data_IF_991053575489
#
_entry.id   IF_991053575489
#
_cell.length_a   1.000
_cell.length_b   1.000
_cell.length_c   1.000
_cell.angle_alpha   90.00
_cell.angle_beta   90.00
_cell.angle_gamma   90.00
#
_symmetry.space_group_name_H-M   'P 1'
#
loop_
_entity.id
_entity.type
_entity.pdbx_description
1 polymer ?
#
# COMPACT_ATOMS: atom_id res chain seq x y z
N UNK A 1 16.32 -2.98 1.91
CA UNK A 1 16.89 -2.02 0.16
C UNK A 1 15.44 -1.40 0.14
N UNK A 2 13.90 -1.93 -0.13
CA UNK A 2 12.93 -0.84 -0.42
C UNK A 2 12.78 -0.17 0.54
N UNK A 3 12.57 -0.77 1.42
CA UNK A 3 12.29 0.14 3.26
C UNK A 3 13.27 0.88 3.40
N UNK A 4 14.49 1.16 3.01
CA UNK A 4 15.57 1.94 3.35
C UNK A 4 15.91 2.99 2.51
N UNK A 5 15.22 2.21 1.01
CA UNK A 5 15.04 3.64 0.67
C UNK A 5 14.11 4.60 0.60
N UNK A 6 12.69 4.17 1.00
CA UNK A 6 11.23 4.75 1.45
C UNK A 6 12.07 5.35 2.95
N UNK A 7 12.76 5.11 3.35
CA UNK A 7 13.49 5.87 4.91
C UNK A 7 14.19 7.06 4.51
N UNK A 8 15.20 6.75 3.41
CA UNK A 8 16.35 7.93 2.83
C UNK A 8 14.52 8.57 2.25
N UNK A 9 14.04 8.96 1.48
CA UNK A 9 13.15 9.37 0.46
C UNK A 9 12.72 10.29 1.59
N UNK A 10 11.53 9.11 2.60
CA UNK A 10 10.67 10.41 3.82
C UNK A 10 11.88 11.52 4.41
N UNK A 11 13.16 11.19 5.23
CA UNK A 11 13.77 12.25 5.38
C UNK A 11 14.44 13.13 4.90
N UNK A 12 13.82 13.23 3.66
CA UNK A 12 14.11 14.22 2.99
C UNK A 12 12.96 15.50 2.98
N UNK A 13 12.14 15.15 3.13
CA UNK A 13 10.74 16.19 4.00
C UNK A 13 11.01 16.81 4.85
N UNK A 14 10.37 18.19 5.29
CA UNK A 14 10.61 18.54 5.93
C UNK A 14 8.47 18.62 6.51
N UNK A 15 9.07 18.57 8.33
CA UNK A 15 7.81 18.04 8.53
C UNK A 15 7.21 18.92 10.04
N UNK A 16 6.61 20.29 9.79
CA UNK A 16 6.00 20.99 10.37
C UNK A 16 5.43 20.12 11.57
N UNK A 17 5.42 20.76 13.03
CA UNK A 17 4.57 20.89 14.15
C UNK A 17 3.29 20.51 13.60
N UNK A 18 2.79 18.97 14.62
CA UNK A 18 1.28 18.43 14.41
C UNK A 18 1.29 17.39 13.21
N UNK A 19 2.58 17.17 12.27
CA UNK A 19 2.56 15.95 10.90
C UNK A 19 2.20 14.69 12.00
N UNK A 20 1.55 13.92 11.53
CA UNK A 20 1.41 12.61 11.70
C UNK A 20 2.34 11.37 10.91
N UNK A 21 3.55 11.17 11.17
CA UNK A 21 4.67 10.19 10.31
C UNK A 21 3.91 8.65 10.65
N UNK A 22 4.01 7.55 9.80
CA UNK A 22 4.19 6.28 9.74
C UNK A 22 5.52 5.54 10.45
N UNK A 23 5.05 4.85 11.08
CA UNK A 23 6.27 4.11 11.25
C UNK A 23 6.96 3.46 10.07
N UNK A 24 8.26 3.00 9.86
CA UNK A 24 8.72 2.36 8.48
C UNK A 24 7.55 0.82 8.37
N UNK A 25 7.78 0.52 9.59
CA UNK A 25 7.02 -0.93 9.54
C UNK A 25 5.48 -0.78 8.95
N UNK A 26 4.34 0.43 9.26
CA UNK A 26 3.68 0.86 8.52
C UNK A 26 3.32 1.08 7.05
N UNK A 27 4.80 1.53 6.21
CA UNK A 27 4.72 1.25 4.74
C UNK A 27 4.24 0.42 4.17
N UNK A 28 3.16 0.63 3.47
CA UNK A 28 2.75 -0.35 2.72
C UNK A 28 1.83 0.46 1.19
N UNK A 29 1.48 -0.52 0.58
CA UNK A 29 0.95 -0.15 -0.75
C UNK A 29 -0.57 -1.07 -0.50
N UNK A 30 -1.57 0.04 -0.50
CA UNK A 30 -3.12 -0.96 -0.67
C UNK A 30 -3.53 -1.07 -1.59
N UNK A 31 -3.32 -2.10 -1.88
CA UNK A 31 -4.14 -3.36 -3.13
C UNK A 31 -5.75 -2.48 -3.21
N UNK A 32 -6.38 -3.34 -2.18
CA UNK A 32 -7.96 -3.26 -2.12
C UNK A 32 -8.45 -2.73 -0.46
N UNK A 33 -8.63 -1.91 0.04
CA UNK A 33 -9.42 -1.48 1.46
C UNK A 33 -10.87 -2.21 1.58
N UNK A 34 -10.67 -3.11 2.99
CA UNK A 34 -12.37 -4.57 2.41
C UNK A 34 -13.05 -3.60 3.50
N UNK A 35 -12.91 -2.34 4.38
CA UNK A 35 -13.43 -2.18 5.18
C UNK A 35 -13.84 -2.96 6.51
N UNK A 36 -14.87 -2.80 7.24
CA UNK A 36 -15.31 -3.72 8.35
C UNK A 36 -15.92 -4.83 7.63
N UNK A 37 -15.05 -6.02 7.94
CA UNK A 37 -15.54 -7.23 7.77
C UNK A 37 -15.96 -7.98 9.29
N UNK A 38 -16.83 -9.25 9.12
CA UNK A 38 -17.00 -10.08 10.16
C UNK A 38 -15.89 -10.56 10.49
N UNK A 39 -15.50 -11.33 11.51
CA UNK A 39 -14.50 -12.17 11.93
C UNK A 39 -14.60 -13.39 11.48
N UNK A 40 -15.61 -13.89 11.19
CA UNK A 40 -16.32 -15.29 11.08
C UNK A 40 -16.19 -15.25 9.79
N UNK A 41 -16.00 -14.18 8.70
CA UNK A 41 -15.42 -14.37 7.58
C UNK A 41 -14.00 -14.72 6.23
N UNK A 42 -13.37 -14.68 8.11
CA UNK A 42 -11.90 -14.70 7.81
C UNK A 42 -11.45 -15.81 7.32
N UNK A 43 -11.73 -17.02 7.38
CA UNK A 43 -11.21 -18.35 6.58
C UNK A 43 -11.34 -18.25 5.08
N UNK A 44 -12.66 -17.71 4.77
CA UNK A 44 -13.09 -17.62 3.50
C UNK A 44 -12.51 -16.24 2.72
N UNK A 45 -11.77 -15.36 3.59
CA UNK A 45 -11.23 -14.46 2.88
C UNK A 45 -9.65 -14.90 2.84
N UNK A 46 -9.47 -15.58 3.33
CA UNK A 46 -7.49 -16.08 3.52
C UNK A 46 -7.71 -17.29 2.32
N UNK A 47 -8.72 -18.27 2.27
CA UNK A 47 -8.97 -18.97 1.07
C UNK A 47 -8.90 -18.21 -0.48
N UNK A 48 -10.20 -17.56 -0.42
CA UNK A 48 -10.66 -16.72 -1.51
C UNK A 48 -9.62 -15.74 -2.29
N UNK A 49 -8.65 -14.81 -1.34
CA UNK A 49 -7.40 -14.00 -1.57
C UNK A 49 -6.75 -14.58 -2.30
N UNK A 50 -5.90 -16.25 -2.07
CA UNK A 50 -5.27 -16.94 -2.44
C UNK A 50 -4.74 -16.79 -3.72
N UNK A 51 -4.75 -15.66 -4.78
CA UNK A 51 -4.72 -15.56 -5.92
C UNK A 51 -2.89 -15.39 -6.40
N UNK A 52 -2.84 -16.38 -7.43
CA UNK A 52 -1.17 -16.89 -8.05
C UNK A 52 -1.19 -15.50 -8.50
N UNK A 53 0.41 -15.16 -8.31
CA UNK A 53 0.97 -13.76 -9.73
C UNK A 53 1.88 -14.42 -9.32
N UNK A 54 2.92 -13.86 -10.67
CA UNK A 54 4.40 -13.63 -10.90
C UNK A 54 5.21 -13.02 -10.35
N UNK A 55 6.39 -13.03 -9.56
CA UNK A 55 6.83 -11.81 -8.97
C UNK A 55 7.13 -10.52 -10.26
N UNK A 56 7.14 -9.78 -9.77
CA UNK A 56 7.15 -7.98 -10.97
C UNK A 56 8.22 -7.04 -10.07
N UNK A 57 8.64 -6.07 -10.70
CA UNK A 57 9.19 -4.95 -10.01
C UNK A 57 8.52 -3.96 -10.72
N UNK A 58 8.51 -2.76 -9.90
CA UNK A 58 7.67 -1.97 -9.73
C UNK A 58 8.28 -0.51 -9.41
N UNK A 59 7.99 0.52 -9.72
CA UNK A 59 9.04 1.65 -9.12
C UNK A 59 8.12 2.86 -8.35
N UNK A 60 8.45 3.48 -7.23
CA UNK A 60 7.36 4.55 -6.87
C UNK A 60 8.51 5.41 -7.46
N UNK A 61 8.13 6.42 -8.26
CA UNK A 61 8.50 7.92 -8.78
C UNK A 61 8.88 8.69 -8.29
N UNK A 62 7.93 9.21 -7.11
CA UNK A 62 8.29 10.48 -6.17
C UNK A 62 7.76 10.95 -5.12
N UNK A 63 7.78 12.04 -4.40
CA UNK A 63 7.09 12.34 -3.32
C UNK A 63 5.85 13.19 -3.66
N UNK A 64 4.69 13.74 -3.42
CA UNK A 64 3.14 14.11 -3.24
C UNK A 64 3.10 14.06 -2.52
N UNK A 65 2.28 15.58 -2.18
CA UNK A 65 1.20 15.63 -1.03
C UNK A 65 -0.28 16.03 -2.23
N UNK A 66 -1.00 14.99 -1.29
CA UNK A 66 -2.81 14.72 -1.59
C UNK A 66 -3.63 15.65 -0.97
N UNK A 67 -4.94 15.51 -1.50
CA UNK A 67 -5.33 16.74 -0.54
C UNK A 67 -5.76 15.15 0.84
N UNK A 68 -6.20 16.40 1.43
CA UNK A 68 -6.28 15.97 3.33
C UNK A 68 -5.28 15.55 4.21
N UNK A 69 -4.25 16.20 3.54
CA UNK A 69 -3.16 15.80 3.99
C UNK A 69 -2.53 14.87 4.33
N UNK A 70 -2.83 14.41 3.03
CA UNK A 70 -1.35 13.21 3.01
C UNK A 70 0.01 13.67 2.20
N UNK A 71 0.96 12.93 2.88
CA UNK A 71 2.24 12.89 2.40
C UNK A 71 2.39 11.43 1.68
N UNK A 72 2.75 11.81 0.53
CA UNK A 72 3.06 9.94 -0.07
C UNK A 72 4.29 9.95 -0.74
N UNK A 73 4.75 9.22 -1.26
CA UNK A 73 5.49 8.51 -2.32
C UNK A 73 4.50 7.94 -3.14
N UNK A 74 4.63 8.11 -4.72
CA UNK A 74 3.22 7.70 -5.26
C UNK A 74 3.79 7.42 -6.77
N UNK A 75 3.44 6.08 -7.65
CA UNK A 75 3.40 6.35 -8.83
C UNK A 75 2.63 6.88 -9.56
N UNK A 76 2.76 7.87 -10.62
CA UNK A 76 1.25 8.78 -10.73
C UNK A 76 0.01 6.87 -12.12
N UNK A 77 1.08 5.58 -12.42
CA UNK A 77 0.24 4.80 -12.97
C UNK A 77 0.74 3.19 -11.78
N UNK A 78 -0.29 2.69 -12.08
CA UNK A 78 0.45 1.22 -11.78
C UNK A 78 0.97 0.64 -13.03
N UNK A 79 2.24 -0.12 -12.82
CA UNK A 79 2.55 -1.07 -13.82
C UNK A 79 1.68 -1.96 -14.26
N UNK A 80 1.50 -2.67 -15.67
CA UNK A 80 0.76 -3.33 -15.97
C UNK A 80 0.53 -4.71 -14.99
N UNK A 81 1.65 -5.54 -14.16
CA UNK A 81 1.56 -6.50 -13.58
C UNK A 81 0.80 -5.88 -11.96
N UNK A 82 1.23 -4.79 -11.25
CA UNK A 82 0.55 -4.16 -10.49
C UNK A 82 -0.90 -4.13 -10.93
N UNK A 83 -1.55 -3.81 -11.84
CA UNK A 83 -2.49 -3.58 -12.26
C UNK A 83 -3.25 -4.87 -13.00
N UNK A 84 -2.61 -6.18 -13.14
CA UNK A 84 -3.08 -7.11 -13.32
C UNK A 84 -3.74 -7.70 -11.89
N UNK A 85 -2.86 -8.08 -11.07
CA UNK A 85 -3.21 -8.13 -9.57
C UNK A 85 -3.89 -7.81 -8.74
N UNK A 86 -3.56 -5.89 -8.86
CA UNK A 86 -5.20 -5.82 -8.54
C UNK A 86 -6.46 -5.97 -9.21
N UNK A 87 -6.73 -6.37 -10.32
CA UNK A 87 -8.07 -6.55 -11.28
C UNK A 87 -8.36 -8.18 -10.70
N UNK A 88 -7.75 -9.09 -10.69
CA UNK A 88 -7.44 -10.36 -10.01
C UNK A 88 -8.03 -10.68 -8.52
N UNK A 89 -7.74 -9.71 -7.51
CA UNK A 89 -7.82 -9.41 -5.94
C UNK A 89 -9.40 -9.07 -6.34
N UNK A 90 -9.12 -7.91 -7.47
CA UNK A 90 -10.78 -7.48 -7.34
C UNK A 90 -12.14 -8.64 -7.83
N UNK A 91 -11.47 -9.32 -8.74
CA UNK A 91 -12.44 -10.65 -8.84
C UNK A 91 -12.78 -11.15 -8.12
N UNK A 92 -11.61 -11.93 -7.41
CA UNK A 92 -12.12 -12.55 -5.81
C UNK A 92 -12.56 -12.20 -4.56
N UNK A 93 -12.67 -10.67 -4.48
CA UNK A 93 -13.17 -9.91 -3.74
C UNK A 93 -14.95 -9.93 -3.88
N UNK A 94 -14.95 -9.64 -5.46
CA UNK A 94 -16.44 -9.83 -5.64
C UNK A 94 -17.19 -11.10 -5.46
N UNK A 95 -16.40 -12.42 -6.04
CA UNK A 95 -16.77 -14.05 -5.43
C UNK A 95 -16.89 -14.12 -4.23
N UNK A 96 -16.13 -13.31 -3.63
CA UNK A 96 -16.87 -13.54 -1.76
C UNK A 96 -17.97 -12.21 -1.54
N UNK A 97 -18.40 -11.32 -2.29
CA UNK A 97 -19.71 -10.73 -2.09
C UNK A 97 -18.77 -9.64 -1.24
N UNK A 98 -17.75 -9.11 -1.68
CA UNK A 98 -17.12 -7.81 -1.44
C UNK A 98 -17.47 -6.70 -1.91
N UNK A 99 -17.34 -5.94 -1.64
CA UNK A 99 -17.43 -4.17 -2.13
C UNK A 99 -15.72 -4.02 -2.72
N UNK A 100 -15.88 -3.64 -3.99
CA UNK A 100 -14.42 -3.42 -5.11
C UNK A 100 -14.82 -1.76 -5.29
N UNK A 101 -13.84 -1.01 -5.30
CA UNK A 101 -13.60 0.29 -5.71
C UNK A 101 -13.82 0.15 -7.67
N UNK A 102 -13.90 1.16 -8.20
CA UNK A 102 -14.35 0.81 -9.22
C UNK A 102 -12.75 1.54 -10.23
N UNK A 103 -12.24 2.60 -9.45
CA UNK A 103 -11.48 3.37 -9.65
C UNK A 103 -9.74 2.74 -10.14
N UNK A 104 -9.20 3.45 -11.02
CA UNK A 104 -8.19 2.48 -11.18
C UNK A 104 -7.42 2.97 -9.84
N UNK A 105 -5.89 1.86 -9.96
CA UNK A 105 -5.38 1.86 -8.79
C UNK A 105 -4.26 2.88 -8.53
N UNK A 106 -3.75 3.99 -7.86
CA UNK A 106 -2.82 4.99 -8.03
C UNK A 106 -1.98 4.26 -6.94
N UNK A 107 -0.88 3.61 -7.20
CA UNK A 107 -0.31 3.29 -5.79
C UNK A 107 0.47 3.80 -5.65
N UNK A 108 0.47 3.98 -4.22
CA UNK A 108 1.33 5.14 -3.19
C UNK A 108 1.68 4.04 -1.93
N UNK A 109 2.65 4.51 -1.03
CA UNK A 109 3.02 4.98 0.16
C UNK A 109 2.58 5.76 0.86
N UNK A 110 1.75 5.55 2.01
CA UNK A 110 1.47 7.07 2.94
C UNK A 110 2.77 7.11 3.91
N UNK A 111 3.05 8.32 3.79
CA UNK A 111 5.09 8.67 4.81
C UNK A 111 4.18 9.49 5.53
N UNK A 112 2.96 10.11 5.98
CA UNK A 112 2.76 10.47 7.04
C UNK A 112 0.80 11.32 6.69
N UNK A 113 0.01 11.46 7.60
CA UNK A 113 -0.93 12.16 7.71
C UNK A 113 -1.32 13.39 8.32
N UNK A 114 -2.23 14.23 8.05
CA UNK A 114 -2.18 15.81 9.13
C UNK A 114 -0.88 16.90 8.27
N UNK A 115 -0.43 16.22 7.08
CA UNK A 115 0.90 16.93 6.33
C UNK A 115 0.27 18.27 5.65
N UNK A 116 -0.33 18.63 6.06
CA UNK A 116 -1.06 20.36 5.64
C UNK A 116 0.33 21.01 5.96
N UNK A 117 0.94 21.53 5.14
CA UNK A 117 2.02 22.58 5.34
C UNK A 117 3.78 21.57 5.34
N UNK A 118 3.42 20.52 5.01
CA UNK A 118 4.68 19.96 4.73
C UNK A 118 5.18 20.14 3.86
N UNK A 119 6.43 20.48 3.71
CA UNK A 119 7.21 20.81 2.30
C UNK A 119 7.61 19.60 1.69
N UNK A 120 6.86 19.50 0.40
CA UNK A 120 7.71 18.41 -0.41
C UNK A 120 8.89 18.90 -0.97
N UNK A 121 9.46 17.55 -1.06
CA UNK A 121 11.17 17.64 -1.75
C UNK A 121 10.64 17.54 -3.44
N UNK A 122 11.55 18.66 -3.79
CA UNK A 122 11.69 18.74 -4.73
C UNK A 122 12.43 17.64 -5.78
N UNK A 123 11.56 17.19 -6.47
CA UNK A 123 12.20 15.26 -7.06
C UNK A 123 12.35 14.49 -6.23
N UNK A 124 12.92 13.22 -6.30
CA UNK A 124 13.10 12.14 -5.87
C UNK A 124 13.62 10.93 -6.87
N UNK A 125 14.33 10.55 -6.25
CA UNK A 125 14.88 9.49 -6.73
C UNK A 125 13.97 7.66 -6.95
N UNK A 126 13.95 7.29 -8.38
CA UNK A 126 13.14 6.02 -8.07
C UNK A 126 12.72 5.15 -7.29
N UNK A 127 12.18 4.65 -6.99
CA UNK A 127 12.44 3.58 -5.68
C UNK A 127 11.92 2.01 -6.75
N UNK A 128 12.99 1.19 -7.33
CA UNK A 128 12.55 -0.18 -7.64
C UNK A 128 12.15 -1.10 -6.29
N UNK A 129 11.00 -1.49 -6.14
CA UNK A 129 10.32 -2.16 -5.45
C UNK A 129 9.86 -3.67 -6.53
N UNK A 130 10.73 -4.81 -5.44
CA UNK A 130 11.00 -5.84 -6.13
C UNK A 130 9.25 -6.30 -5.59
N UNK A 131 8.20 -7.04 -6.28
CA UNK A 131 6.86 -7.25 -5.48
C UNK A 131 7.35 -8.85 -5.61
N UNK A 132 7.42 -9.81 -4.13
CA UNK A 132 7.21 -10.95 -4.13
C UNK A 132 6.05 -11.66 -3.57
N UNK A 133 5.43 -10.88 -2.84
CA UNK A 133 4.04 -11.29 -1.64
C UNK A 133 3.31 -10.14 -1.92
N UNK A 134 2.28 -10.09 -1.44
CA UNK A 134 1.24 -9.69 -0.90
C UNK A 134 0.20 -10.02 0.42
N UNK A 135 -0.34 -9.35 1.55
CA UNK A 135 -1.01 -9.69 2.69
C UNK A 135 -2.27 -9.46 2.59
N UNK A 136 -3.40 -9.76 3.44
CA UNK A 136 -4.04 -9.87 4.14
C UNK A 136 -3.69 -9.08 5.50
N UNK A 137 -4.32 -7.27 5.27
CA UNK A 137 -3.84 -7.21 6.47
C UNK A 137 -4.82 -6.75 7.83
N UNK A 138 -5.08 -6.83 9.12
CA UNK A 138 -6.32 -6.00 9.54
C UNK A 138 -5.48 -4.70 10.18
N UNK A 139 -6.14 -3.77 10.40
CA UNK A 139 -5.93 -2.27 10.95
C UNK A 139 -6.33 -2.50 12.19
N UNK A 140 -5.49 -2.40 13.33
CA UNK A 140 -5.46 -2.17 14.81
C UNK A 140 -6.22 -1.33 15.65
N UNK A 141 -6.27 -0.28 14.86
CA UNK A 141 -6.94 1.19 15.32
C UNK A 141 -5.77 2.35 16.21
N UNK A 142 -4.39 1.83 16.68
CA UNK A 142 -3.69 1.94 17.23
C UNK A 142 -2.81 2.66 16.36
N UNK A 143 -1.88 3.48 17.05
CA UNK A 143 -0.82 4.78 16.56
C UNK A 143 0.15 3.75 15.77
N UNK A 144 0.52 2.41 16.41
CA UNK A 144 1.69 1.97 16.07
C UNK A 144 1.50 0.85 17.20
N UNK A 145 1.43 -0.54 16.43
CA UNK A 145 1.95 -0.49 14.92
C UNK A 145 0.02 -1.20 14.30
N UNK A 146 0.65 -0.32 13.53
CA UNK A 146 -0.80 0.22 12.55
C UNK A 146 -1.93 -1.10 12.17
N UNK A 147 -0.95 -2.16 11.70
CA UNK A 147 -1.65 -3.77 10.82
C UNK A 147 -0.64 -4.63 11.53
N UNK A 148 -1.45 -5.77 11.44
CA UNK A 148 -1.21 -6.80 11.94
C UNK A 148 -1.44 -8.00 11.06
N UNK A 149 -0.51 -8.65 10.46
CA UNK A 149 -0.71 -9.57 9.19
C UNK A 149 -1.35 -10.80 9.43
N UNK A 150 -2.52 -11.04 8.70
CA UNK A 150 -3.42 -12.24 9.50
C UNK A 150 -3.22 -13.33 8.14
N UNK A 151 -2.71 -12.91 6.75
CA UNK A 151 -2.06 -14.07 5.81
C UNK A 151 -1.04 -13.35 4.71
N UNK A 152 -0.19 -14.22 4.57
CA UNK A 152 0.84 -13.96 3.14
C UNK A 152 0.53 -14.20 2.10
N UNK A 153 0.71 -14.20 0.97
CA UNK A 153 0.20 -14.70 0.04
C UNK A 153 1.49 -14.16 -1.19
N UNK A 154 2.52 -15.72 -1.04
CA UNK A 154 3.69 -15.48 -1.79
C UNK A 154 3.49 -15.59 -3.29
N UNK A 155 4.38 -15.05 -4.02
CA UNK A 155 4.00 -15.41 -5.87
C UNK A 155 4.17 -16.80 -6.42
N UNK A 156 4.41 -17.29 -6.95
CA UNK A 156 3.67 -18.70 -7.62
C UNK A 156 4.75 -18.84 -8.51
N UNK A 157 5.45 -18.30 -8.84
CA UNK A 157 6.42 -17.77 -10.49
C UNK A 157 7.48 -17.54 -9.80
N UNK A 158 9.04 -18.46 -10.52
CA UNK A 158 10.57 -18.25 -10.41
C UNK A 158 10.56 -16.16 -10.07
#
# INVERSE_FOLDING_TARGET
>A
MTRQAIAAAAARWHWPPGVRPYAPDDWHVTLHFLGAVPLARLPALQAGLAVPFTPFRWTLEGPACWPHGLAVLASARAAPPLAALHRRLAHALRALALPVETWPLRPHVTLARRADGAQCPAGGSPIVWPVREYVLARSTGEPAPRYTIVARYPATGP
#
